data_IF_467525398362
#
_entry.id   IF_467525398362
#
_cell.length_a   1.000
_cell.length_b   1.000
_cell.length_c   1.000
_cell.angle_alpha   90.00
_cell.angle_beta   90.00
_cell.angle_gamma   90.00
#
_symmetry.space_group_name_H-M   'P 1'
#
loop_
_entity.id
_entity.type
_entity.pdbx_description
1 polymer ?
#
# COMPACT_ATOMS: atom_id res chain seq x y z
N UNK A 1 8.50 4.49 -23.62
CA UNK A 1 8.46 5.23 -22.59
C UNK A 1 9.12 4.98 -21.55
N UNK A 2 10.35 6.16 -20.56
CA UNK A 2 11.40 6.06 -19.79
C UNK A 2 10.92 5.51 -18.75
N UNK A 3 12.01 4.54 -17.97
CA UNK A 3 11.03 3.36 -17.07
C UNK A 3 10.89 5.10 -15.68
N UNK A 4 9.83 4.61 -15.09
CA UNK A 4 9.90 5.10 -13.79
C UNK A 4 10.34 4.76 -12.42
N UNK A 5 10.84 5.67 -11.66
CA UNK A 5 11.65 5.59 -10.85
C UNK A 5 10.59 4.30 -9.54
N UNK A 6 9.45 4.37 -9.68
CA UNK A 6 8.38 3.95 -8.84
C UNK A 6 8.35 1.90 -9.33
N UNK A 7 8.81 1.95 -10.93
CA UNK A 7 8.66 0.72 -11.40
C UNK A 7 9.25 -0.22 -10.67
N UNK A 8 10.56 -0.23 -9.70
CA UNK A 8 10.89 -1.30 -8.78
C UNK A 8 10.05 -1.40 -7.97
N UNK A 9 8.96 -1.14 -7.41
CA UNK A 9 7.63 -1.01 -6.18
C UNK A 9 6.61 -1.71 -7.07
N UNK A 10 6.29 -1.63 -7.98
CA UNK A 10 5.37 -1.68 -8.83
C UNK A 10 5.34 -2.93 -9.61
N UNK A 11 4.45 -3.82 -9.88
CA UNK A 11 3.95 -4.79 -10.75
C UNK A 11 3.53 -3.87 -12.18
N UNK A 12 3.75 -4.44 -13.34
CA UNK A 12 3.89 -3.95 -14.60
C UNK A 12 4.65 -2.98 -15.20
N UNK A 13 4.66 -2.80 -16.59
CA UNK A 13 5.48 -2.10 -17.39
C UNK A 13 5.24 -0.59 -17.11
N UNK A 14 6.34 -0.01 -16.98
CA UNK A 14 5.87 1.45 -17.60
C UNK A 14 5.01 1.93 -18.48
N UNK A 15 4.21 2.50 -18.84
CA UNK A 15 3.46 3.14 -19.66
C UNK A 15 2.37 4.49 -19.71
N UNK A 16 1.83 4.72 -20.88
CA UNK A 16 0.74 5.61 -20.59
C UNK A 16 -0.40 5.07 -20.14
N UNK A 17 -1.52 5.91 -19.60
CA UNK A 17 -3.03 5.76 -18.96
C UNK A 17 -4.21 5.56 -19.94
N UNK A 18 -4.40 4.68 -20.42
CA UNK A 18 -5.68 5.07 -21.26
C UNK A 18 -7.04 5.54 -21.29
N UNK A 19 -6.95 5.46 -19.70
CA UNK A 19 -8.01 6.85 -19.09
C UNK A 19 -7.30 8.45 -19.44
N UNK A 20 -6.36 8.75 -18.87
CA UNK A 20 -5.45 9.73 -19.42
C UNK A 20 -4.52 9.65 -20.78
N UNK A 21 -5.38 9.81 -21.58
CA UNK A 21 -4.37 9.78 -22.99
C UNK A 21 -3.41 11.03 -22.89
N UNK A 22 -3.75 11.48 -22.50
CA UNK A 22 -2.63 13.63 -22.78
C UNK A 22 -1.91 13.40 -21.63
N UNK A 23 -2.01 12.66 -20.68
CA UNK A 23 -0.71 12.07 -19.35
C UNK A 23 0.24 11.24 -20.13
N UNK A 24 1.22 11.67 -21.32
CA UNK A 24 1.90 10.92 -21.55
C UNK A 24 3.52 10.55 -20.83
N UNK A 25 3.98 12.10 -20.13
CA UNK A 25 5.00 12.03 -19.37
C UNK A 25 5.68 11.07 -17.82
N UNK A 26 6.87 10.96 -17.51
CA UNK A 26 7.26 10.95 -16.10
C UNK A 26 6.91 12.01 -15.33
N UNK A 27 5.87 12.15 -13.96
CA UNK A 27 6.01 13.16 -13.07
C UNK A 27 6.57 12.87 -12.19
N UNK A 28 7.29 13.59 -10.99
CA UNK A 28 7.79 13.97 -9.86
C UNK A 28 6.63 12.88 -9.22
N UNK A 29 7.08 12.00 -8.36
CA UNK A 29 6.12 12.16 -7.25
C UNK A 29 5.95 13.09 -6.32
N UNK A 30 6.44 14.14 -6.15
CA UNK A 30 6.47 15.05 -4.78
C UNK A 30 4.67 16.09 -5.64
N UNK A 31 5.26 16.24 -7.33
CA UNK A 31 3.95 16.70 -7.93
C UNK A 31 2.46 16.26 -8.09
N UNK A 32 2.65 14.87 -8.29
CA UNK A 32 1.55 13.96 -8.31
C UNK A 32 0.25 14.85 -6.57
N UNK A 33 -0.66 15.42 -6.93
CA UNK A 33 -1.80 15.89 -6.26
C UNK A 33 -3.45 16.05 -7.10
N UNK A 34 -3.46 14.53 -7.53
CA UNK A 34 -5.04 14.20 -7.82
C UNK A 34 -6.01 13.93 -6.87
N UNK A 35 -7.16 14.48 -6.21
CA UNK A 35 -7.95 14.64 -5.12
C UNK A 35 -8.56 12.75 -4.80
N UNK A 36 -7.93 12.51 -3.56
CA UNK A 36 -7.89 10.97 -3.02
C UNK A 36 -9.21 10.53 -2.55
N UNK A 37 -9.70 11.69 -1.50
CA UNK A 37 -10.82 11.59 -0.52
C UNK A 37 -12.24 10.75 -1.32
N UNK A 38 -12.38 11.00 -1.82
CA UNK A 38 -13.46 9.93 -2.62
C UNK A 38 -13.09 8.31 -2.95
N UNK A 39 -11.46 8.14 -3.35
CA UNK A 39 -11.16 7.25 -3.73
C UNK A 39 -10.72 6.12 -2.11
N UNK A 40 -10.14 7.13 -1.18
CA UNK A 40 -9.53 6.46 -0.49
C UNK A 40 -11.21 6.22 0.82
N UNK A 41 -12.44 6.03 0.57
CA UNK A 41 -14.05 5.97 0.76
C UNK A 41 -13.92 4.94 -0.20
N UNK A 42 -13.48 4.68 -1.03
CA UNK A 42 -13.97 3.47 -2.06
C UNK A 42 -12.99 1.90 -1.20
N UNK A 43 -11.54 2.45 -0.73
CA UNK A 43 -10.86 1.46 -0.44
C UNK A 43 -11.01 1.22 1.11
N UNK A 44 -12.28 2.22 1.71
CA UNK A 44 -12.42 1.79 3.30
C UNK A 44 -11.62 2.02 3.91
N UNK A 45 -10.65 3.39 4.13
CA UNK A 45 -10.27 3.82 4.40
C UNK A 45 -10.58 5.48 4.97
N UNK A 46 -10.77 5.97 6.14
CA UNK A 46 -10.25 7.40 6.56
C UNK A 46 -10.15 8.26 5.80
N UNK A 47 -11.18 9.29 5.30
CA UNK A 47 -10.85 10.43 4.13
C UNK A 47 -9.65 11.16 4.12
N UNK A 48 -9.14 11.33 5.72
CA UNK A 48 -8.07 12.14 6.12
C UNK A 48 -6.92 11.08 6.48
N UNK A 49 -6.66 9.94 5.92
CA UNK A 49 -5.89 8.91 6.32
C UNK A 49 -4.35 9.72 5.09
N UNK A 50 -4.40 10.39 4.82
CA UNK A 50 -3.30 11.03 3.45
C UNK A 50 -3.83 12.16 3.12
N UNK A 51 -3.04 13.06 3.36
CA UNK A 51 -2.38 14.11 2.63
C UNK A 51 -2.44 14.82 1.65
N UNK A 52 -1.77 13.84 0.66
CA UNK A 52 -1.73 14.04 -0.49
C UNK A 52 -1.90 12.44 -1.67
N UNK A 53 -1.97 12.31 -2.56
CA UNK A 53 -1.73 11.64 -3.74
C UNK A 53 -0.53 11.16 -3.60
N UNK A 54 0.45 11.84 -3.94
CA UNK A 54 1.77 11.36 -3.72
C UNK A 54 2.34 10.65 -2.24
N UNK A 55 1.86 10.39 -0.92
CA UNK A 55 2.28 10.00 -0.14
C UNK A 55 1.29 8.97 0.11
N UNK A 56 -0.01 8.39 -0.52
CA UNK A 56 -0.86 7.75 -0.95
C UNK A 56 -0.24 6.69 -1.60
N UNK A 57 0.82 7.36 -2.32
CA UNK A 57 1.62 6.11 -3.81
C UNK A 57 3.17 6.01 -2.87
N UNK A 58 3.80 6.49 -1.94
CA UNK A 58 4.52 6.21 -1.76
C UNK A 58 4.39 5.11 -0.46
N UNK A 59 3.34 5.40 0.08
CA UNK A 59 2.95 4.44 0.92
C UNK A 59 2.41 2.97 0.50
N UNK A 60 2.02 2.75 -0.77
CA UNK A 60 1.42 1.80 -1.76
C UNK A 60 2.76 1.57 -2.25
N UNK A 61 3.69 2.00 -2.16
CA UNK A 61 5.32 1.03 -2.53
C UNK A 61 5.88 0.64 -1.52
N UNK A 62 5.40 0.85 -0.04
CA UNK A 62 6.33 0.35 0.67
C UNK A 62 7.11 1.26 1.32
N UNK A 63 7.16 2.64 0.86
CA UNK A 63 7.84 3.72 1.36
C UNK A 63 7.61 5.11 2.40
N UNK A 64 7.22 3.86 3.20
CA UNK A 64 7.01 4.37 4.88
C UNK A 64 6.93 6.17 4.80
N UNK A 65 8.11 6.56 5.20
CA UNK A 65 8.83 7.55 5.72
C UNK A 65 8.86 8.23 4.38
N UNK A 66 8.35 8.30 3.29
CA UNK A 66 8.39 9.47 2.33
C UNK A 66 7.92 11.07 2.46
N UNK A 67 8.93 12.08 2.35
CA UNK A 67 8.64 12.96 3.04
C UNK A 67 8.71 14.00 1.29
N UNK A 68 7.85 15.07 1.42
CA UNK A 68 7.77 15.99 -0.01
C UNK A 68 9.36 16.93 -0.44
N UNK A 69 9.88 17.21 0.72
CA UNK A 69 10.50 17.96 0.91
C UNK A 69 12.32 17.45 0.55
N UNK A 70 12.72 16.03 0.85
CA UNK A 70 13.50 15.61 1.04
C UNK A 70 13.49 14.70 -0.04
N UNK A 71 12.52 14.48 -0.88
CA UNK A 71 12.42 13.59 -2.37
C UNK A 71 13.28 14.41 -3.31
N UNK A 72 14.18 13.02 -3.63
CA UNK A 72 15.34 13.41 -4.57
C UNK A 72 15.04 13.26 -6.59
N UNK A 73 14.14 13.28 -6.58
CA UNK A 73 13.57 13.29 -7.72
C UNK A 73 12.59 12.13 -8.15
N UNK A 74 12.14 11.00 -7.06
CA UNK A 74 11.47 10.26 -7.53
C UNK A 74 10.21 10.54 -8.88
N UNK A 75 9.97 9.32 -9.48
CA UNK A 75 9.42 9.55 -10.47
C UNK A 75 8.39 8.52 -10.61
N UNK A 76 7.45 9.23 -11.87
CA UNK A 76 5.76 7.81 -11.28
C UNK A 76 5.62 8.05 -13.24
N UNK A 77 5.73 6.92 -13.67
CA UNK A 77 4.93 6.86 -15.19
C UNK A 77 3.20 7.24 -14.50
N UNK A 78 2.55 7.98 -16.03
CA UNK A 78 0.97 7.61 -15.79
C UNK A 78 0.29 6.23 -15.89
N UNK A 79 0.93 5.37 -15.79
CA UNK A 79 0.21 4.05 -16.00
C UNK A 79 0.04 3.57 -14.50
N UNK A 80 1.78 3.64 -13.97
CA UNK A 80 1.94 3.75 -12.48
C UNK A 80 0.74 4.66 -11.47
N UNK A 81 1.12 5.35 -11.86
CA UNK A 81 0.72 6.62 -10.73
C UNK A 81 -1.27 6.16 -10.98
N UNK A 82 -1.98 5.93 -12.08
CA UNK A 82 -3.07 5.94 -12.07
C UNK A 82 -3.11 4.32 -11.78
N UNK A 83 -2.97 3.46 -11.85
CA UNK A 83 -3.15 2.21 -11.38
C UNK A 83 -2.82 1.64 -9.07
N UNK A 84 -1.74 2.47 -9.42
CA UNK A 84 -1.45 2.48 -7.86
C UNK A 84 -1.61 3.52 -7.22
N UNK A 85 -2.48 4.54 -7.60
CA UNK A 85 -3.20 5.95 -7.10
C UNK A 85 -4.73 5.88 -7.15
N UNK A 86 -5.78 6.54 -8.02
CA UNK A 86 -7.13 6.50 -7.44
C UNK A 86 -7.45 5.53 -8.75
N UNK A 87 -6.84 4.48 -9.39
CA UNK A 87 -7.26 3.32 -9.88
C UNK A 87 -7.50 2.11 -9.51
N UNK A 88 -6.47 2.31 -8.26
CA UNK A 88 -6.25 0.96 -7.16
C UNK A 88 -7.53 0.55 -6.91
N UNK A 89 -7.71 -0.88 -7.01
CA UNK A 89 -8.87 -1.32 -6.41
C UNK A 89 -8.23 -2.67 -5.37
N UNK A 90 -8.88 -2.81 -4.49
CA UNK A 90 -9.01 -3.78 -3.23
C UNK A 90 -9.47 -5.11 -4.27
N UNK A 91 -8.60 -6.29 -3.99
CA UNK A 91 -9.23 -7.81 -4.19
C UNK A 91 -10.30 -7.74 -3.36
N UNK A 92 -10.94 -8.98 -4.05
CA UNK A 92 -11.74 -9.27 -3.17
C UNK A 92 -11.22 -10.73 -2.36
N UNK A 93 -10.57 -11.09 -2.59
CA UNK A 93 -9.18 -12.00 -1.90
C UNK A 93 -8.24 -11.63 -0.61
N UNK A 94 -8.02 -12.17 0.11
CA UNK A 94 -7.49 -11.72 0.82
C UNK A 94 -6.10 -11.85 0.61
N UNK A 95 -4.72 -10.71 0.33
CA UNK A 95 -3.76 -10.66 -0.02
C UNK A 95 -2.60 -10.78 1.15
N UNK A 96 -2.40 -11.46 2.29
CA UNK A 96 -2.03 -12.24 3.24
C UNK A 96 -1.41 -13.31 2.25
N UNK A 97 -0.11 -13.60 2.42
CA UNK A 97 0.59 -14.71 2.52
C UNK A 97 0.21 -16.06 2.92
N UNK A 98 -0.06 -16.12 4.25
CA UNK A 98 -0.35 -17.19 4.99
C UNK A 98 -2.26 -17.25 5.14
N UNK A 99 -2.83 -16.59 4.50
CA UNK A 99 -4.34 -17.32 4.08
C UNK A 99 -4.38 -18.22 2.58
N UNK A 100 -5.57 -19.17 3.11
CA UNK A 100 -5.96 -19.22 1.66
C UNK A 100 -6.03 -18.65 0.39
N UNK A 101 -5.75 -19.08 -0.54
CA UNK A 101 -5.89 -18.24 -1.85
C UNK A 101 -7.21 -17.83 -2.24
N UNK A 102 -8.40 -18.49 -1.84
CA UNK A 102 -9.68 -18.38 -1.99
C UNK A 102 -10.53 -17.81 -0.19
N UNK A 103 -9.25 -17.04 0.40
CA UNK A 103 -10.18 -16.61 1.32
C UNK A 103 -10.59 -15.03 0.97
N UNK A 104 -11.95 -15.15 0.89
CA UNK A 104 -12.86 -13.77 0.85
C UNK A 104 -12.26 -12.40 1.65
N UNK A 105 -11.59 -11.80 1.13
CA UNK A 105 -11.60 -10.27 2.20
C UNK A 105 -13.29 -9.51 2.87
N UNK A 106 -13.26 -9.47 4.08
CA UNK A 106 -14.32 -8.36 4.62
C UNK A 106 -13.96 -7.24 4.22
N UNK A 107 -15.37 -6.72 2.92
CA UNK A 107 -15.07 -5.90 2.90
C UNK A 107 -15.11 -3.95 3.24
N UNK A 108 -15.51 -4.54 4.68
CA UNK A 108 -15.94 -3.21 5.75
C UNK A 108 -14.86 -2.64 6.01
N UNK A 109 -13.49 -3.13 6.18
CA UNK A 109 -12.07 -2.12 6.44
C UNK A 109 -10.85 -2.85 5.35
N UNK A 110 -10.79 -1.36 4.68
CA UNK A 110 -9.04 -1.48 4.00
C UNK A 110 -7.74 -1.57 5.35
N UNK A 111 -6.67 -2.22 4.84
CA UNK A 111 -5.48 -1.93 5.55
C UNK A 111 -5.06 -0.40 5.26
N UNK A 112 -4.70 0.01 6.86
CA UNK A 112 -4.30 1.23 7.01
C UNK A 112 -2.51 0.95 6.59
N UNK A 113 -2.16 2.45 6.18
CA UNK A 113 -0.51 2.76 5.97
C UNK A 113 0.27 2.19 7.76
N UNK A 114 -0.26 2.09 8.88
CA UNK A 114 0.40 1.45 9.76
C UNK A 114 0.23 -0.41 9.76
N UNK A 115 -0.77 -0.80 9.43
CA UNK A 115 -1.11 -2.21 9.52
C UNK A 115 0.12 -2.46 8.06
N UNK A 116 0.07 -2.00 6.76
CA UNK A 116 1.00 -2.66 5.78
C UNK A 116 2.17 -2.47 6.31
N UNK A 117 3.17 -1.26 6.96
CA UNK A 117 4.16 -1.00 7.65
C UNK A 117 4.35 -2.27 8.54
N UNK A 118 3.51 -2.43 9.37
CA UNK A 118 4.17 -3.69 9.97
C UNK A 118 3.89 -5.03 9.47
N UNK A 119 3.51 -5.21 8.47
CA UNK A 119 3.43 -6.43 7.59
C UNK A 119 4.63 -6.44 6.45
N UNK A 120 5.51 -5.13 6.84
CA UNK A 120 6.53 -5.47 5.66
C UNK A 120 7.81 -5.84 6.52
N UNK A 121 7.71 -4.69 7.43
CA UNK A 121 8.76 -4.90 8.72
C UNK A 121 8.69 -6.28 9.48
N UNK A 122 7.57 -7.02 10.06
CA UNK A 122 7.39 -8.14 10.53
C UNK A 122 7.62 -9.35 9.58
N UNK A 123 7.16 -9.51 8.46
CA UNK A 123 6.67 -10.32 7.69
C UNK A 123 7.56 -10.66 6.03
N UNK A 124 8.16 -9.42 5.79
CA UNK A 124 8.61 -8.97 4.84
C UNK A 124 8.02 -9.27 3.75
N UNK A 125 6.88 -9.02 3.47
CA UNK A 125 6.17 -8.61 2.51
C UNK A 125 5.23 -7.71 2.34
N UNK A 126 5.15 -6.88 1.02
CA UNK A 126 4.03 -5.55 0.92
C UNK A 126 2.70 -5.83 0.77
N UNK A 127 1.72 -5.86 1.43
CA UNK A 127 0.49 -5.48 1.12
C UNK A 127 0.06 -3.58 1.06
N UNK A 128 -0.66 -3.43 -0.23
CA UNK A 128 -0.68 -2.45 -0.77
C UNK A 128 -1.82 -2.01 0.17
N UNK A 129 -2.28 -0.73 0.41
CA UNK A 129 -2.61 -0.01 1.31
C UNK A 129 -3.82 0.10 0.38
N UNK A 130 -4.96 -0.07 1.56
CA UNK A 130 -6.37 -0.01 1.16
C UNK A 130 -6.70 -1.80 0.58
N UNK A 131 -6.02 -2.22 0.62
CA UNK A 131 -6.38 -3.88 0.35
C UNK A 131 -7.56 -4.04 1.57
N UNK A 132 -8.10 -4.66 1.28
CA UNK A 132 -9.13 -5.50 2.36
C UNK A 132 -8.60 -6.33 3.36
N UNK A 133 -9.01 -6.45 4.47
CA UNK A 133 -8.66 -6.69 5.39
C UNK A 133 -9.46 -8.54 6.00
N UNK A 134 -8.88 -9.27 6.10
CA UNK A 134 -9.73 -10.33 7.04
C UNK A 134 -9.30 -10.63 8.86
N UNK A 135 -11.09 -9.63 8.94
CA UNK A 135 -11.15 -9.72 10.43
C UNK A 135 -10.38 -10.85 10.94
N UNK A 136 -10.85 -11.58 11.11
CA UNK A 136 -10.36 -12.80 12.06
C UNK A 136 -9.30 -13.33 11.91
N UNK A 137 -8.31 -12.91 11.18
CA UNK A 137 -7.05 -13.94 11.21
C UNK A 137 -5.72 -12.86 11.76
N UNK A 138 -6.26 -11.64 10.93
CA UNK A 138 -4.97 -10.17 11.47
C UNK A 138 -5.39 -10.53 13.00
N UNK A 139 -5.78 -10.45 13.46
CA UNK A 139 -5.75 -10.70 15.09
C UNK A 139 -5.67 -11.74 15.64
N UNK A 140 -5.79 -12.90 14.94
CA UNK A 140 -5.58 -14.27 15.97
C UNK A 140 -3.97 -14.52 15.18
N UNK A 141 -3.32 -14.19 14.31
CA UNK A 141 -1.76 -14.28 14.34
C UNK A 141 -0.88 -12.85 14.93
N UNK A 142 -1.74 -11.84 14.93
CA UNK A 142 -1.28 -10.70 15.95
C UNK A 142 -1.11 -11.31 17.19
N UNK A 143 -1.78 -11.61 17.97
CA UNK A 143 -2.18 -12.50 19.07
C UNK A 143 -1.38 -13.57 19.40
N UNK A 144 -1.43 -14.23 18.71
CA UNK A 144 -0.51 -15.72 18.97
C UNK A 144 0.84 -15.37 18.99
N UNK A 145 1.59 -14.48 17.41
CA UNK A 145 2.92 -14.11 17.45
C UNK A 145 3.45 -12.57 18.76
N UNK A 146 2.57 -12.22 19.42
CA UNK A 146 2.56 -11.39 20.81
C UNK A 146 2.91 -12.27 21.62
N UNK A 147 2.27 -13.24 21.71
CA UNK A 147 2.24 -14.48 22.62
C UNK A 147 3.47 -15.31 22.60
N UNK A 148 3.82 -15.45 21.70
CA UNK A 148 5.13 -16.03 21.01
C UNK A 148 6.55 -15.42 21.81
N UNK A 149 6.34 -14.07 21.30
CA UNK A 149 7.51 -13.12 21.62
C UNK A 149 7.81 -12.52 23.18
N UNK A 150 6.13 -12.86 23.77
CA UNK A 150 6.29 -12.56 25.36
C UNK A 150 7.21 -13.80 26.06
N UNK A 151 6.50 -15.06 25.14
CA UNK A 151 7.08 -16.18 26.18
C UNK A 151 8.64 -16.37 25.64
N UNK A 152 9.00 -15.33 24.47
CA UNK A 152 10.93 -16.01 24.00
C UNK A 152 11.38 -14.96 24.88
N UNK A 153 10.91 -14.07 25.32
CA UNK A 153 11.65 -12.78 26.00
C UNK A 153 11.71 -13.18 27.29
N UNK A 154 10.65 -14.42 28.22
CA UNK A 154 10.87 -14.45 29.43
C UNK A 154 11.93 -16.08 29.54
N UNK A 155 12.34 -16.61 28.61
CA UNK A 155 13.42 -17.56 28.41
C UNK A 155 14.43 -17.15 28.59
N UNK A 156 14.82 -15.89 27.94
CA UNK A 156 16.38 -15.60 28.18
C UNK A 156 16.70 -14.14 28.69
N UNK A 157 15.58 -14.02 30.24
CA UNK A 157 16.40 -13.22 31.46
C UNK A 157 15.95 -14.53 32.81
N UNK A 158 16.45 -15.75 32.60
CA UNK A 158 16.89 -16.14 33.88
C UNK A 158 17.80 -17.31 33.32
#
# INVERSE_FOLDING_TARGET
MDKCSLNAYFEGECDICNKFPNEEALVKLRECNKVISGHLRQCKLAEKSFPSEAELLSCRAGIWKWKKETDRGTTVCPFHRYNYGIGWRPSMKCGFPNHPVDSRCKPQRGMTAAMCEVAQLRWGFLCRVGTGLYFLLFISNFLQKTKDFYFSIQQHCR
#
